data_IF_816011684483
#
_entry.id   IF_816011684483
#
_cell.length_a   1.000
_cell.length_b   1.000
_cell.length_c   1.000
_cell.angle_alpha   90.00
_cell.angle_beta   90.00
_cell.angle_gamma   90.00
#
_symmetry.space_group_name_H-M   'P 1'
#
loop_
_entity.id
_entity.type
_entity.pdbx_description
1 polymer ?
#
# COMPACT_ATOMS: atom_id res chain seq x y z
N UNK A 1 -12.91 49.93 -10.50
CA UNK A 1 -13.89 50.56 -11.25
C UNK A 1 -15.46 49.63 -10.45
N UNK A 2 -16.21 50.78 -10.01
CA UNK A 2 -17.80 50.53 -9.46
C UNK A 2 -18.51 49.58 -10.53
N UNK A 3 -18.61 48.50 -10.94
CA UNK A 3 -19.23 47.90 -11.81
C UNK A 3 -19.34 46.03 -11.85
N UNK A 4 -17.79 45.57 -11.49
CA UNK A 4 -17.88 44.01 -11.12
C UNK A 4 -18.64 43.60 -9.83
N UNK A 5 -19.94 43.18 -9.92
CA UNK A 5 -20.62 42.53 -8.52
C UNK A 5 -19.64 41.70 -7.59
N UNK A 6 -19.64 42.23 -6.40
CA UNK A 6 -18.48 41.47 -5.42
C UNK A 6 -19.33 39.96 -5.75
N UNK A 7 -18.62 38.63 -5.91
CA UNK A 7 -18.78 37.62 -5.61
C UNK A 7 -19.71 37.37 -4.04
N UNK A 8 -21.17 36.92 -4.45
CA UNK A 8 -21.47 36.88 -3.00
C UNK A 8 -20.73 35.54 -2.25
N UNK A 9 -20.86 35.51 -0.83
CA UNK A 9 -20.46 34.53 0.05
C UNK A 9 -20.69 33.26 -0.75
N UNK A 10 -22.44 33.53 -0.94
CA UNK A 10 -22.51 31.54 -1.31
C UNK A 10 -22.24 31.21 -2.43
N UNK A 11 -21.48 32.26 -3.90
CA UNK A 11 -20.54 31.59 -4.99
C UNK A 11 -19.36 31.41 -4.07
N UNK A 12 -18.84 31.79 -3.36
CA UNK A 12 -17.83 31.58 -2.98
C UNK A 12 -17.39 30.27 -2.12
N UNK A 13 -18.68 30.08 -1.42
CA UNK A 13 -19.00 29.07 -0.52
C UNK A 13 -19.37 27.71 -1.62
N UNK A 14 -20.20 27.88 -2.64
CA UNK A 14 -20.67 27.02 -3.67
C UNK A 14 -18.73 26.22 -4.55
N UNK A 15 -18.14 27.20 -4.38
CA UNK A 15 -16.83 26.89 -5.25
C UNK A 15 -16.04 26.02 -4.14
N UNK A 16 -15.97 26.51 -2.82
CA UNK A 16 -15.19 25.97 -1.42
C UNK A 16 -15.65 24.64 -1.60
N UNK A 17 -17.09 23.77 -1.76
CA UNK A 17 -17.66 23.55 -1.59
C UNK A 17 -17.07 22.29 -2.94
N UNK A 18 -16.91 22.21 -3.58
CA UNK A 18 -16.59 21.46 -4.68
C UNK A 18 -14.90 21.32 -5.00
N UNK A 19 -14.59 22.05 -3.44
CA UNK A 19 -12.86 21.78 -3.45
C UNK A 19 -13.24 20.38 -2.62
N UNK A 20 -14.47 19.61 -1.85
CA UNK A 20 -14.38 18.62 -1.26
C UNK A 20 -14.93 17.88 -2.22
N UNK A 21 -15.33 17.73 -3.48
CA UNK A 21 -15.43 16.73 -4.46
C UNK A 21 -14.61 15.35 -3.98
N UNK A 22 -15.56 14.07 -4.66
CA UNK A 22 -14.57 13.00 -5.15
C UNK A 22 -14.08 13.81 -6.19
N UNK A 23 -14.81 14.04 -7.16
CA UNK A 23 -14.06 14.07 -8.50
C UNK A 23 -13.07 14.94 -8.92
N UNK A 24 -11.88 14.40 -9.50
CA UNK A 24 -10.96 15.93 -9.73
C UNK A 24 -11.15 16.92 -10.47
N UNK A 25 -11.90 16.84 -11.73
CA UNK A 25 -12.53 17.49 -12.42
C UNK A 25 -13.60 18.94 -11.34
N UNK A 26 -14.69 18.64 -10.69
CA UNK A 26 -14.88 19.22 -10.49
C UNK A 26 -14.08 20.38 -8.99
N UNK A 27 -12.59 19.84 -7.96
CA UNK A 27 -12.31 20.14 -7.66
C UNK A 27 -11.27 21.39 -9.03
N UNK A 28 -10.77 21.05 -9.76
CA UNK A 28 -10.03 21.97 -10.75
C UNK A 28 -11.00 22.96 -11.04
N UNK A 29 -12.48 22.63 -11.51
CA UNK A 29 -13.03 24.11 -11.60
C UNK A 29 -13.77 24.89 -10.18
N UNK A 30 -13.64 23.83 -9.56
CA UNK A 30 -13.72 25.18 -8.16
C UNK A 30 -12.30 26.16 -7.79
N UNK A 31 -10.97 25.35 -8.12
CA UNK A 31 -9.71 26.19 -8.11
C UNK A 31 -9.65 27.02 -8.77
N UNK A 32 -10.26 26.81 -10.47
CA UNK A 32 -10.24 27.73 -11.50
C UNK A 32 -11.04 28.95 -11.02
N UNK A 33 -12.33 28.82 -10.74
CA UNK A 33 -13.10 29.33 -10.55
C UNK A 33 -12.62 30.49 -9.40
N UNK A 34 -12.23 30.09 -8.04
CA UNK A 34 -11.70 30.87 -7.22
C UNK A 34 -10.59 31.69 -7.85
N UNK A 35 -9.95 31.07 -8.83
CA UNK A 35 -8.22 32.15 -9.39
C UNK A 35 -9.19 33.35 -9.88
N UNK A 36 -10.28 32.87 -10.97
CA UNK A 36 -10.90 33.98 -11.43
C UNK A 36 -11.37 35.02 -10.63
N UNK A 37 -11.89 35.07 -9.48
CA UNK A 37 -12.05 35.47 -8.28
C UNK A 37 -11.68 36.01 -7.21
N UNK A 38 -10.21 35.98 -7.28
CA UNK A 38 -9.48 37.09 -6.57
C UNK A 38 -9.86 37.91 -6.23
N UNK A 39 -9.94 39.41 -7.31
CA UNK A 39 -10.12 40.43 -6.46
C UNK A 39 -11.48 40.47 -5.44
N UNK A 40 -12.40 39.43 -5.79
CA UNK A 40 -13.05 39.63 -4.71
C UNK A 40 -13.24 38.74 -3.44
N UNK A 41 -12.75 38.12 -3.78
CA UNK A 41 -12.41 37.16 -2.11
C UNK A 41 -12.34 37.92 -0.89
N UNK A 42 -13.07 36.78 0.36
CA UNK A 42 -12.49 37.71 1.54
C UNK A 42 -11.43 37.89 2.12
N UNK A 43 -11.47 39.52 2.59
CA UNK A 43 -10.01 39.74 3.26
C UNK A 43 -10.47 39.32 4.72
N UNK A 44 -8.87 38.84 5.37
CA UNK A 44 -8.97 38.50 6.97
C UNK A 44 -9.82 39.61 7.49
N UNK A 45 -9.54 40.97 7.49
CA UNK A 45 -10.56 42.37 8.53
C UNK A 45 -11.59 42.62 7.98
N UNK A 46 -12.20 41.96 6.78
CA UNK A 46 -13.58 42.06 6.38
C UNK A 46 -14.35 40.92 7.12
N UNK A 47 -14.29 39.60 6.84
CA UNK A 47 -14.38 37.92 7.06
C UNK A 47 -13.85 36.96 7.68
N UNK A 48 -13.44 37.42 8.93
CA UNK A 48 -12.60 36.18 9.38
C UNK A 48 -12.88 34.92 9.00
N UNK A 49 -13.88 34.42 9.23
CA UNK A 49 -14.41 33.02 9.20
C UNK A 49 -14.67 32.70 8.16
N UNK A 50 -14.82 33.33 6.58
CA UNK A 50 -14.88 33.42 5.35
C UNK A 50 -13.56 32.94 4.48
N UNK A 51 -12.60 34.26 5.35
CA UNK A 51 -11.05 34.01 5.40
C UNK A 51 -10.40 32.94 5.89
N UNK A 52 -11.07 32.11 6.62
CA UNK A 52 -10.14 30.93 7.39
C UNK A 52 -10.99 29.66 6.40
N UNK A 53 -11.87 29.54 6.20
CA UNK A 53 -12.65 28.51 5.46
C UNK A 53 -11.91 28.41 3.74
N UNK A 54 -11.78 29.24 3.55
CA UNK A 54 -11.20 29.82 1.84
C UNK A 54 -9.73 29.40 1.99
N UNK A 55 -9.10 29.82 3.26
CA UNK A 55 -7.33 29.49 3.36
C UNK A 55 -7.29 28.23 3.37
N UNK A 56 -8.22 27.03 4.72
CA UNK A 56 -8.14 26.06 5.09
C UNK A 56 -8.33 25.12 3.15
N UNK A 57 -9.82 25.59 2.72
CA UNK A 57 -9.50 24.70 1.11
C UNK A 57 -8.64 24.90 0.69
N UNK A 58 -7.91 25.96 0.23
CA UNK A 58 -7.14 26.39 -0.95
C UNK A 58 -5.39 25.68 -0.27
N UNK A 59 -5.30 25.47 1.18
CA UNK A 59 -4.29 25.20 1.79
C UNK A 59 -4.30 23.02 1.63
N UNK A 60 -5.35 22.44 1.85
CA UNK A 60 -5.90 21.48 1.55
C UNK A 60 -5.38 20.69 0.14
N UNK A 61 -6.03 21.84 -0.98
CA UNK A 61 -5.73 21.71 -2.63
C UNK A 61 -4.37 22.06 -3.21
N UNK A 62 -3.38 22.22 -2.19
CA UNK A 62 -1.80 22.22 -2.35
C UNK A 62 -1.40 21.05 -2.30
N UNK A 63 -2.20 19.62 -1.50
CA UNK A 63 -2.21 18.60 -1.55
C UNK A 63 -2.51 17.98 -2.07
N UNK A 64 -3.64 17.80 -3.31
CA UNK A 64 -4.68 17.03 -3.79
C UNK A 64 -4.19 16.20 -4.71
N UNK A 65 -4.67 14.85 -4.44
CA UNK A 65 -4.69 13.78 -5.09
C UNK A 65 -3.91 14.13 -6.55
N UNK A 66 -4.44 14.72 -7.15
CA UNK A 66 -4.26 15.27 -8.50
C UNK A 66 -3.00 15.93 -8.68
N UNK A 67 -2.02 15.73 -9.41
CA UNK A 67 -1.17 17.03 -9.47
C UNK A 67 -1.37 18.42 -10.08
N UNK A 68 -1.91 18.17 -10.95
CA UNK A 68 -2.43 19.78 -11.77
C UNK A 68 -3.28 20.23 -10.81
N UNK A 69 -4.49 19.79 -9.75
CA UNK A 69 -5.15 20.43 -8.47
C UNK A 69 -4.44 21.19 -8.10
N UNK A 70 -3.27 20.22 -7.41
CA UNK A 70 -1.91 20.65 -6.65
C UNK A 70 -1.20 22.21 -7.30
N UNK A 71 -0.97 22.42 -8.63
CA UNK A 71 -0.65 23.52 -9.05
C UNK A 71 -1.30 24.45 -8.53
N UNK A 72 -2.33 23.98 -9.20
CA UNK A 72 -3.80 25.51 -9.97
C UNK A 72 -4.09 26.22 -7.80
N UNK A 73 -3.79 25.17 -6.88
CA UNK A 73 -4.53 25.45 -5.30
C UNK A 73 -2.76 26.20 -5.05
N UNK A 74 -1.53 26.44 -5.75
CA UNK A 74 -0.31 26.93 -5.27
C UNK A 74 -0.70 28.02 -5.65
N UNK A 75 -0.88 28.13 -7.06
CA UNK A 75 -1.08 29.53 -8.00
C UNK A 75 -1.84 30.19 -7.20
N UNK A 76 -3.35 29.99 -6.90
CA UNK A 76 -4.31 30.13 -6.17
C UNK A 76 -3.82 31.45 -4.82
N UNK A 77 -3.06 30.39 -3.85
CA UNK A 77 -2.56 30.54 -2.54
C UNK A 77 -1.84 31.82 -3.05
N UNK A 78 -0.85 32.13 -3.75
CA UNK A 78 0.53 32.95 -4.31
C UNK A 78 -0.42 34.18 -4.84
N UNK A 79 -1.52 33.93 -5.68
CA UNK A 79 -2.41 34.89 -5.80
C UNK A 79 -3.16 35.50 -5.13
N UNK A 80 -4.23 34.79 -4.00
CA UNK A 80 -4.91 35.26 -3.36
C UNK A 80 -4.05 35.84 -1.60
N UNK A 81 -2.50 35.53 -2.06
CA UNK A 81 -1.70 35.51 -1.01
C UNK A 81 -2.21 35.59 0.11
N UNK A 82 -2.51 34.55 0.54
CA UNK A 82 -3.11 33.40 1.63
C UNK A 82 -1.86 33.73 2.85
N UNK A 83 -2.75 34.27 4.21
CA UNK A 83 -2.16 33.86 5.45
C UNK A 83 -2.78 32.66 6.21
N UNK A 84 -2.06 32.25 6.93
CA UNK A 84 -2.83 31.21 8.20
C UNK A 84 -1.86 31.65 9.31
N UNK A 85 -3.08 31.31 10.52
CA UNK A 85 -2.55 30.91 12.06
C UNK A 85 -2.19 29.22 12.08
N UNK A 86 -0.97 29.48 12.54
CA UNK A 86 -0.66 27.93 12.71
C UNK A 86 -1.64 26.98 13.37
N UNK A 87 -1.76 27.22 14.29
CA UNK A 87 -2.26 26.74 15.64
C UNK A 87 -4.40 26.21 15.30
N UNK A 88 -4.64 27.24 14.63
CA UNK A 88 -5.92 27.71 14.07
C UNK A 88 -6.34 26.83 12.74
N UNK A 89 -5.04 26.36 11.85
CA UNK A 89 -5.38 25.93 10.72
C UNK A 89 -4.95 24.61 11.04
N UNK A 90 -3.70 23.58 12.35
CA UNK A 90 -3.79 22.44 12.82
C UNK A 90 -5.35 22.20 12.78
N UNK A 91 -6.22 22.81 14.24
CA UNK A 91 -7.13 22.34 14.59
C UNK A 91 -8.31 22.49 13.62
N UNK A 92 -8.34 22.86 12.34
CA UNK A 92 -9.20 23.04 11.14
C UNK A 92 -8.93 22.06 10.90
N UNK A 93 -7.78 21.54 10.15
CA UNK A 93 -6.95 20.75 9.59
C UNK A 93 -7.08 18.90 10.18
N UNK A 94 -7.92 18.81 11.57
CA UNK A 94 -8.00 17.54 11.91
C UNK A 94 -9.56 17.50 11.47
N UNK A 95 -10.71 18.18 10.58
CA UNK A 95 -11.62 18.15 10.16
C UNK A 95 -11.78 17.41 8.34
N UNK A 96 -10.43 17.69 7.95
CA UNK A 96 -10.01 16.64 6.76
C UNK A 96 -9.66 16.07 7.07
N UNK A 97 -8.93 15.37 7.61
CA UNK A 97 -8.35 14.06 7.98
C UNK A 97 -9.20 13.30 8.60
N UNK A 98 -10.44 13.86 9.14
CA UNK A 98 -12.00 12.84 8.98
C UNK A 98 -12.98 13.13 8.47
N UNK A 99 -12.77 13.61 6.79
CA UNK A 99 -13.51 14.08 6.23
C UNK A 99 -14.25 12.44 5.52
N UNK A 100 -15.25 13.13 5.23
CA UNK A 100 -16.03 11.48 4.26
C UNK A 100 -15.89 11.08 2.85
N UNK A 101 -14.52 11.83 2.57
CA UNK A 101 -14.16 11.70 1.42
C UNK A 101 -12.81 11.66 1.13
N UNK A 102 -12.36 9.93 0.79
CA UNK A 102 -11.37 9.33 0.92
C UNK A 102 -9.95 10.44 0.61
N UNK A 103 -9.81 10.84 -0.72
CA UNK A 103 -9.59 11.74 -1.46
C UNK A 103 -8.96 13.36 -0.88
N UNK A 104 -9.87 13.82 0.16
CA UNK A 104 -9.62 14.69 0.61
C UNK A 104 -9.36 14.52 2.36
N UNK A 105 -9.11 12.98 2.73
CA UNK A 105 -8.54 12.54 4.05
C UNK A 105 -7.29 12.57 3.55
N UNK A 106 -6.78 11.92 2.50
CA UNK A 106 -5.61 11.86 2.10
C UNK A 106 -4.75 13.25 1.60
N UNK A 107 -5.08 14.56 1.09
CA UNK A 107 -4.82 15.54 0.93
C UNK A 107 -5.09 16.25 2.39
N UNK A 108 -5.84 15.95 3.63
CA UNK A 108 -6.02 16.43 4.94
C UNK A 108 -4.79 16.18 5.81
N UNK A 109 -4.46 15.15 5.62
CA UNK A 109 -3.47 14.00 6.28
C UNK A 109 -1.80 15.23 5.76
N UNK A 110 -1.49 14.81 4.46
CA UNK A 110 -0.48 15.53 3.94
C UNK A 110 -0.21 17.20 4.21
N UNK A 111 -1.28 17.65 4.21
CA UNK A 111 -1.50 19.31 4.96
C UNK A 111 -0.78 19.42 6.46
N UNK A 112 -1.49 18.91 7.10
CA UNK A 112 -1.42 18.64 8.40
C UNK A 112 -0.03 18.11 8.79
N UNK A 113 0.59 17.30 7.75
CA UNK A 113 2.40 17.14 8.60
C UNK A 113 2.60 18.10 7.79
N UNK A 114 2.75 18.36 7.13
CA UNK A 114 3.53 19.56 6.34
C UNK A 114 3.46 21.04 7.27
N UNK A 115 2.33 21.27 7.68
CA UNK A 115 2.17 22.54 8.64
C UNK A 115 2.58 22.13 9.89
N UNK A 116 2.62 20.78 10.59
CA UNK A 116 3.29 20.68 11.91
C UNK A 116 5.20 20.50 11.74
N UNK A 117 5.29 20.21 10.06
CA UNK A 117 7.08 19.80 10.39
C UNK A 117 7.27 21.60 10.14
N UNK A 118 6.53 22.95 10.27
CA UNK A 118 6.54 24.01 9.85
C UNK A 118 6.68 24.81 11.42
N UNK A 119 6.05 23.69 12.58
CA UNK A 119 5.44 24.80 13.94
C UNK A 119 6.19 24.15 14.88
N UNK A 120 7.35 23.05 14.50
CA UNK A 120 8.21 22.11 16.38
C UNK A 120 7.32 21.19 16.54
N UNK A 121 7.97 20.48 17.58
CA UNK A 121 7.53 19.08 18.12
C UNK A 121 6.58 19.29 18.76
N UNK A 122 6.66 20.36 19.79
CA UNK A 122 5.42 20.34 21.06
C UNK A 122 3.75 20.63 20.24
N UNK A 123 3.51 21.09 19.10
CA UNK A 123 2.47 21.06 18.17
C UNK A 123 1.80 19.03 17.95
N UNK A 124 3.33 19.00 17.40
CA UNK A 124 3.35 17.19 16.78
C UNK A 124 2.52 16.79 17.75
N UNK A 125 3.21 16.67 19.06
CA UNK A 125 2.37 15.90 20.43
C UNK A 125 1.03 15.73 20.70
N UNK A 126 0.70 17.40 20.66
CA UNK A 126 -0.48 17.73 20.84
C UNK A 126 -1.50 16.97 19.57
N UNK A 127 -0.82 17.52 18.70
CA UNK A 127 -2.20 16.85 17.64
C UNK A 127 -2.19 15.24 17.55
N UNK A 128 -1.13 14.77 17.86
CA UNK A 128 -0.69 13.00 17.93
C UNK A 128 -2.21 12.73 19.19
N UNK A 129 -1.96 13.40 19.77
CA UNK A 129 -3.34 13.10 20.90
C UNK A 129 -4.48 12.95 20.69
N UNK A 130 -4.77 14.15 19.93
CA UNK A 130 -6.03 14.52 19.26
C UNK A 130 -6.62 13.71 18.10
N UNK A 131 -5.56 12.87 17.91
CA UNK A 131 -5.75 11.72 16.54
C UNK A 131 -6.04 10.95 16.96
N UNK A 132 -5.09 10.11 18.25
CA UNK A 132 -5.62 9.49 18.72
C UNK A 132 -7.10 9.19 19.99
N UNK A 133 -7.13 10.50 20.50
CA UNK A 133 -8.54 10.52 20.71
C UNK A 133 -9.49 10.22 19.88
N UNK A 134 -9.53 10.96 18.77
CA UNK A 134 -10.68 11.02 17.88
C UNK A 134 -10.91 9.40 17.61
N UNK A 135 -9.70 8.60 17.31
CA UNK A 135 -9.60 7.18 16.70
C UNK A 135 -10.26 6.13 17.74
N UNK A 136 -10.35 6.47 19.50
CA UNK A 136 -10.86 5.87 20.17
C UNK A 136 -12.06 6.22 20.44
N UNK A 137 -12.87 8.04 20.48
CA UNK A 137 -14.31 7.92 20.57
C UNK A 137 -15.02 7.14 18.97
N UNK A 138 -14.40 7.38 18.00
CA UNK A 138 -14.76 7.00 16.83
C UNK A 138 -14.87 5.49 16.32
N UNK A 139 -14.46 4.53 17.48
CA UNK A 139 -14.46 3.01 17.66
C UNK A 139 -15.72 2.57 18.50
N UNK A 140 -16.62 3.32 19.18
CA UNK A 140 -17.88 3.20 19.44
C UNK A 140 -19.12 3.26 18.35
N UNK A 141 -19.82 1.85 18.52
CA UNK A 141 -20.76 2.00 17.41
C UNK A 141 -21.68 2.81 17.60
N UNK A 142 -22.54 3.09 16.78
CA UNK A 142 -23.88 3.89 16.76
C UNK A 142 -24.88 2.55 16.99
N UNK A 143 -25.61 3.04 18.27
CA UNK A 143 -26.67 1.75 18.89
C UNK A 143 -27.68 1.41 18.34
N UNK A 144 -27.98 0.43 17.75
CA UNK A 144 -29.25 -0.38 17.33
C UNK A 144 -30.42 0.66 17.22
N UNK A 145 -30.95 0.89 16.51
CA UNK A 145 -33.00 1.64 16.71
C UNK A 145 -33.75 0.24 16.79
N UNK A 146 -34.39 0.36 18.02
CA UNK A 146 -35.36 -0.44 18.15
C UNK A 146 -36.59 0.09 18.51
N UNK A 147 -37.34 -0.79 17.67
CA UNK A 147 -38.93 -0.54 17.68
C UNK A 147 -39.20 -0.52 19.50
N UNK A 148 -41.38 -0.05 19.33
CA UNK A 148 -41.72 -0.10 21.18
C UNK A 148 -41.83 -1.14 21.41
N UNK A 149 -41.69 -2.24 21.13
CA UNK A 149 -41.03 -3.62 21.52
C UNK A 149 -39.95 -4.20 21.81
N UNK A 150 -39.17 -3.59 21.65
CA UNK A 150 -37.49 -3.76 21.83
C UNK A 150 -37.00 -4.78 20.68
N UNK A 151 -37.91 -4.77 19.23
CA UNK A 151 -36.96 -5.17 18.26
C UNK A 151 -36.29 -4.43 17.21
N UNK A 152 -35.18 -5.25 16.29
CA UNK A 152 -34.14 -4.31 16.25
C UNK A 152 -34.70 -3.86 15.03
N UNK A 153 -34.84 -2.24 14.43
CA UNK A 153 -35.17 -1.50 13.17
C UNK A 153 -33.80 -1.49 12.30
N UNK A 154 -32.96 -1.02 13.45
CA UNK A 154 -31.69 -0.39 12.35
C UNK A 154 -30.53 -1.35 13.20
N UNK A 155 -29.87 -2.07 12.80
CA UNK A 155 -28.31 -2.59 12.81
C UNK A 155 -27.43 -1.66 13.29
N UNK A 156 -26.70 -2.13 14.46
CA UNK A 156 -25.80 -1.22 15.16
C UNK A 156 -24.43 -0.96 13.65
N UNK A 157 -24.05 0.52 13.50
CA UNK A 157 -23.34 1.49 12.00
C UNK A 157 -22.30 1.73 12.90
N UNK A 158 -20.70 0.95 11.81
CA UNK A 158 -19.73 1.58 12.45
C UNK A 158 -19.09 2.17 11.61
N UNK A 159 -18.40 3.83 12.16
CA UNK A 159 -18.23 5.01 11.61
C UNK A 159 -16.55 4.78 11.19
N UNK A 160 -16.06 3.67 10.09
CA UNK A 160 -14.37 3.24 10.49
C UNK A 160 -14.40 4.08 9.44
N UNK A 161 -14.90 5.34 8.31
CA UNK A 161 -14.27 5.95 7.81
C UNK A 161 -13.51 7.84 8.30
N UNK A 162 -13.45 8.25 9.92
CA UNK A 162 -12.59 9.10 10.20
C UNK A 162 -11.43 7.32 10.44
N UNK A 163 -11.80 6.77 11.23
CA UNK A 163 -10.63 5.90 11.52
C UNK A 163 -9.14 5.53 10.93
N UNK A 164 -9.61 5.23 9.72
CA UNK A 164 -8.98 5.06 8.04
C UNK A 164 -8.37 6.72 8.09
N UNK A 165 -8.81 7.89 8.31
CA UNK A 165 -8.25 9.09 8.18
C UNK A 165 -7.27 9.52 9.25
N UNK A 166 -7.24 8.83 10.36
CA UNK A 166 -6.86 9.08 11.34
C UNK A 166 -5.03 8.47 11.12
N UNK A 167 -5.20 6.78 10.77
CA UNK A 167 -4.25 6.22 9.93
C UNK A 167 -3.64 6.76 9.24
N UNK A 168 -4.16 7.59 8.02
CA UNK A 168 -3.51 7.99 6.94
C UNK A 168 -2.60 9.63 7.70
N UNK A 169 -3.27 10.47 8.59
CA UNK A 169 -2.43 11.14 9.51
C UNK A 169 -1.28 10.79 9.84
N UNK A 170 -1.00 9.21 10.74
CA UNK A 170 -0.27 8.56 11.85
C UNK A 170 1.27 8.37 10.78
N UNK A 171 0.46 8.07 9.57
CA UNK A 171 1.78 7.48 8.33
C UNK A 171 2.35 8.56 7.69
N UNK A 172 1.66 10.58 7.84
CA UNK A 172 2.27 11.18 7.62
C UNK A 172 2.93 11.91 8.24
N UNK A 173 2.50 11.82 9.63
CA UNK A 173 3.39 12.17 10.49
C UNK A 173 4.76 11.30 11.00
N UNK A 174 4.81 9.85 10.61
CA UNK A 174 5.61 9.18 10.72
C UNK A 174 7.28 9.98 11.10
N UNK A 175 7.60 10.86 10.10
CA UNK A 175 8.88 11.72 9.69
C UNK A 175 9.30 12.84 11.20
N UNK A 176 8.09 13.07 11.77
CA UNK A 176 8.01 13.95 12.97
C UNK A 176 7.83 13.36 14.37
N UNK A 177 8.15 11.95 14.33
CA UNK A 177 7.60 11.31 15.48
C UNK A 177 9.06 11.52 15.97
N UNK A 178 9.41 11.47 17.34
CA UNK A 178 10.19 11.39 18.34
C UNK A 178 10.08 9.77 19.16
N UNK A 179 11.69 9.23 19.29
CA UNK A 179 11.40 7.79 19.91
C UNK A 179 10.55 7.45 20.45
N UNK A 180 10.26 8.42 21.80
CA UNK A 180 9.24 7.96 22.70
C UNK A 180 7.79 7.89 22.39
N UNK A 181 7.68 8.93 21.28
CA UNK A 181 6.17 8.59 20.83
C UNK A 181 6.30 7.67 19.45
N UNK A 182 7.49 7.11 18.77
CA UNK A 182 7.04 5.87 18.46
C UNK A 182 6.87 4.70 19.25
N UNK A 183 7.52 4.65 20.26
CA UNK A 183 7.39 3.41 21.56
C UNK A 183 5.23 3.75 21.94
N UNK A 184 5.14 4.75 22.47
CA UNK A 184 3.62 4.87 22.44
C UNK A 184 2.70 4.24 21.25
N UNK A 185 3.00 4.84 19.93
CA UNK A 185 2.52 4.57 19.10
C UNK A 185 2.32 3.05 18.79
N UNK A 186 3.56 1.88 18.73
CA UNK A 186 3.51 1.12 19.01
C UNK A 186 2.57 0.37 19.89
N UNK A 187 2.63 1.11 20.96
CA UNK A 187 1.86 0.13 21.99
C UNK A 187 0.44 0.36 21.25
N UNK A 188 -0.46 1.42 20.47
CA UNK A 188 -1.35 1.47 20.34
C UNK A 188 -1.74 0.73 19.01
N UNK A 189 -0.84 0.49 18.03
CA UNK A 189 -0.95 -0.02 17.10
C UNK A 189 -1.63 -1.23 17.50
N UNK A 190 -0.50 -1.96 18.19
CA UNK A 190 -0.85 -3.49 18.84
C UNK A 190 -2.36 -3.70 19.57
N UNK A 191 -1.99 -2.96 20.43
CA UNK A 191 -3.36 -3.41 21.44
C UNK A 191 -4.96 -2.78 20.94
N UNK A 192 -4.58 -1.90 19.71
CA UNK A 192 -5.92 -1.24 19.18
C UNK A 192 -6.30 -1.33 17.55
N UNK A 193 -4.99 -0.35 17.03
CA UNK A 193 -5.16 0.30 15.48
C UNK A 193 -5.04 -1.28 14.97
N UNK A 194 -3.84 -2.11 14.71
CA UNK A 194 -4.02 -3.33 14.08
C UNK A 194 -5.14 -4.20 13.93
N UNK A 195 -6.14 -4.27 15.04
CA UNK A 195 -6.89 -4.87 15.35
C UNK A 195 -8.26 -4.15 15.22
N UNK A 196 -8.08 -3.01 14.56
CA UNK A 196 -10.04 -2.29 13.46
C UNK A 196 -10.50 -3.52 13.08
N UNK A 197 -11.53 -3.15 13.09
CA UNK A 197 -12.85 -3.91 12.30
C UNK A 197 -12.95 -3.73 11.45
N UNK A 198 -12.54 -2.60 10.67
CA UNK A 198 -12.57 -2.56 9.16
C UNK A 198 -11.37 -2.73 8.64
N UNK A 199 -11.16 -3.39 7.21
CA UNK A 199 -9.95 -4.18 6.91
C UNK A 199 -9.29 -2.73 5.88
N UNK A 200 -9.97 -1.68 5.59
CA UNK A 200 -9.37 -0.79 4.83
C UNK A 200 -8.33 0.07 6.43
N UNK A 201 -9.04 0.17 7.68
CA UNK A 201 -8.77 1.31 8.90
C UNK A 201 -7.45 0.09 9.56
N UNK A 202 -7.27 -1.15 9.27
CA UNK A 202 -6.46 -2.27 9.32
C UNK A 202 -4.92 -1.47 8.36
N UNK A 203 -5.67 -1.72 7.49
CA UNK A 203 -4.10 -1.54 6.11
C UNK A 203 -3.48 -0.64 6.34
N UNK A 204 -4.46 0.91 6.41
CA UNK A 204 -4.10 2.25 6.71
C UNK A 204 -2.98 2.52 8.26
N UNK A 205 -3.80 1.49 9.16
CA UNK A 205 -3.11 1.65 10.42
C UNK A 205 -1.19 0.64 10.16
N UNK A 206 -1.22 -0.42 9.50
CA UNK A 206 -0.16 -1.14 9.35
C UNK A 206 0.88 -0.26 8.40
N UNK A 207 0.02 0.29 7.04
CA UNK A 207 1.19 1.39 6.77
C UNK A 207 1.41 2.47 7.51
N UNK A 208 0.93 3.31 8.87
CA UNK A 208 1.33 4.31 9.57
C UNK A 208 2.61 3.45 9.87
N UNK A 209 2.26 2.53 10.88
CA UNK A 209 3.49 1.78 11.95
C UNK A 209 4.65 0.99 11.23
N UNK A 210 4.23 0.82 9.86
CA UNK A 210 5.51 0.65 9.11
C UNK A 210 6.75 1.48 8.69
N UNK A 211 5.52 2.96 8.15
CA UNK A 211 6.08 4.18 8.47
C UNK A 211 7.14 4.69 9.06
N UNK A 212 6.45 4.37 10.62
CA UNK A 212 7.03 4.79 12.00
C UNK A 212 8.44 3.91 12.12
N UNK A 213 8.11 2.41 12.26
CA UNK A 213 9.32 1.49 12.06
C UNK A 213 10.21 1.64 10.99
N UNK A 214 10.15 2.14 10.06
CA UNK A 214 11.22 2.37 9.19
C UNK A 214 12.04 3.39 9.38
N UNK A 215 11.55 4.45 9.78
CA UNK A 215 12.51 5.72 10.01
C UNK A 215 12.72 5.63 11.17
N UNK A 216 12.37 5.15 12.13
CA UNK A 216 12.67 5.23 13.87
C UNK A 216 13.25 4.06 14.59
N UNK A 217 13.31 2.79 13.42
CA UNK A 217 13.81 1.74 13.79
C UNK A 217 14.89 1.44 14.61
N UNK A 218 16.03 2.18 13.59
CA UNK A 218 17.26 1.70 14.91
C UNK A 218 17.57 2.65 15.98
N UNK A 219 16.31 3.41 16.45
CA UNK A 219 16.91 4.04 17.73
C UNK A 219 15.91 3.50 18.76
N UNK A 220 14.71 2.97 18.46
CA UNK A 220 14.12 2.34 18.96
C UNK A 220 13.80 0.73 18.83
N UNK A 221 14.76 -0.33 18.21
CA UNK A 221 14.68 -1.70 18.00
C UNK A 221 14.44 -2.02 19.80
N UNK A 222 15.06 -1.44 20.55
CA UNK A 222 15.24 -1.86 21.96
C UNK A 222 13.71 -1.93 22.62
N UNK A 223 13.37 -0.87 22.68
CA UNK A 223 11.99 -0.24 23.17
C UNK A 223 10.47 -1.22 22.49
N UNK A 224 10.84 -1.52 20.89
CA UNK A 224 9.80 -1.99 20.02
C UNK A 224 9.67 -3.78 20.16
N UNK A 225 10.73 -4.09 20.06
CA UNK A 225 11.24 -5.61 20.03
C UNK A 225 10.34 -6.37 21.09
N UNK A 226 10.39 -6.36 21.94
CA UNK A 226 9.90 -7.04 23.54
C UNK A 226 8.11 -6.22 23.39
N UNK A 227 7.75 -5.40 22.66
CA UNK A 227 6.42 -4.68 22.66
C UNK A 227 6.15 -6.46 21.52
N UNK A 228 6.52 -6.36 20.49
CA UNK A 228 5.99 -7.43 19.25
C UNK A 228 6.13 -9.13 19.77
N UNK A 229 7.07 -9.34 20.92
CA UNK A 229 7.50 -10.54 21.47
C UNK A 229 6.17 -10.68 22.16
N UNK A 230 6.04 -10.02 23.67
CA UNK A 230 5.38 -10.14 24.36
C UNK A 230 3.36 -10.25 23.88
N UNK A 231 3.70 -9.46 22.61
CA UNK A 231 2.02 -9.62 21.85
C UNK A 231 1.96 -11.13 21.33
N UNK A 232 2.61 -11.24 20.67
CA UNK A 232 2.88 -12.63 19.99
C UNK A 232 2.71 -13.47 21.43
N UNK A 233 3.57 -13.58 22.08
CA UNK A 233 3.67 -15.12 23.68
C UNK A 233 2.29 -14.43 24.18
N UNK A 234 1.38 -13.56 23.92
CA UNK A 234 0.17 -13.44 25.20
C UNK A 234 -1.08 -13.60 24.30
N UNK A 235 -0.69 -12.99 22.61
CA UNK A 235 -2.21 -12.85 21.84
C UNK A 235 -2.69 -14.48 22.09
N UNK A 236 -4.48 -13.98 22.23
CA UNK A 236 -5.27 -14.96 22.52
C UNK A 236 -5.57 -15.91 21.14
N UNK A 237 -5.57 -17.29 20.85
CA UNK A 237 -5.83 -18.20 19.58
C UNK A 237 -6.87 -18.01 19.40
N UNK A 238 -7.59 -17.03 18.83
CA UNK A 238 -9.23 -16.32 17.66
C UNK A 238 -8.32 -15.55 16.77
N UNK A 239 -9.55 -15.93 16.21
CA UNK A 239 -9.35 -15.58 14.62
C UNK A 239 -9.46 -13.32 14.36
N UNK A 240 -9.60 -13.55 15.71
CA UNK A 240 -10.03 -11.70 15.78
C UNK A 240 -8.60 -11.01 15.93
N UNK A 241 -7.47 -12.38 16.67
CA UNK A 241 -5.98 -11.51 16.48
C UNK A 241 -5.12 -12.37 15.53
N UNK A 242 -5.38 -13.20 14.68
CA UNK A 242 -4.89 -13.47 13.51
C UNK A 242 -4.45 -12.39 12.68
N UNK A 243 -4.93 -11.64 12.40
CA UNK A 243 -4.96 -10.10 11.13
C UNK A 243 -3.58 -9.16 12.25
N UNK A 244 -3.80 -9.25 13.16
CA UNK A 244 -2.75 -8.33 14.41
C UNK A 244 -1.56 -9.34 14.36
N UNK A 245 -1.76 -10.32 14.74
CA UNK A 245 -0.40 -11.37 14.72
C UNK A 245 0.01 -11.05 13.64
N UNK A 246 -0.61 -11.25 12.08
CA UNK A 246 0.31 -11.29 10.83
C UNK A 246 1.03 -9.74 11.10
N UNK A 247 0.13 -8.65 11.18
CA UNK A 247 0.52 -7.33 11.08
C UNK A 247 2.05 -7.06 12.19
N UNK A 248 1.89 -7.91 13.16
CA UNK A 248 2.82 -7.87 14.16
C UNK A 248 4.28 -8.71 13.84
N UNK A 249 4.08 -9.53 13.13
CA UNK A 249 5.13 -10.34 12.25
C UNK A 249 5.87 -9.32 10.87
N UNK A 250 5.01 -8.95 10.26
CA UNK A 250 5.24 -7.95 9.39
C UNK A 250 6.32 -6.75 10.25
N UNK A 251 5.96 -6.14 11.04
CA UNK A 251 6.55 -5.15 11.76
C UNK A 251 7.88 -6.18 12.82
N UNK A 252 8.10 -7.03 12.98
CA UNK A 252 9.28 -7.46 13.57
C UNK A 252 9.78 -7.80 12.56
N UNK A 253 9.55 -8.41 11.47
CA UNK A 253 10.45 -8.53 10.06
C UNK A 253 11.29 -6.89 9.80
N UNK A 254 10.21 -6.05 9.46
CA UNK A 254 10.83 -4.85 9.29
C UNK A 254 11.80 -3.61 10.18
N UNK A 255 11.62 -4.11 11.42
CA UNK A 255 12.36 -3.82 12.41
C UNK A 255 13.71 -4.50 12.43
N UNK A 256 13.42 -5.61 12.79
CA UNK A 256 14.79 -6.40 12.19
C UNK A 256 15.86 -6.27 11.19
N UNK A 257 15.71 -5.39 10.37
CA UNK A 257 16.41 -4.85 9.29
C UNK A 257 17.52 -3.54 9.99
N UNK A 258 17.38 -3.18 11.21
CA UNK A 258 17.67 -2.40 11.71
C UNK A 258 18.18 -3.05 12.85
N UNK A 259 18.63 -4.28 13.30
CA UNK A 259 19.49 -5.40 13.77
C UNK A 259 21.03 -5.38 13.55
N UNK A 260 22.42 -5.43 14.19
CA UNK A 260 23.38 -5.83 13.98
C UNK A 260 22.88 -7.72 13.27
N UNK A 261 24.15 -7.74 12.03
CA UNK A 261 23.94 -8.93 11.39
C UNK A 261 24.26 -9.46 12.31
N UNK A 262 24.31 -10.47 12.91
CA UNK A 262 25.15 -11.53 13.87
C UNK A 262 24.12 -11.60 14.94
N UNK A 263 23.23 -10.43 15.14
CA UNK A 263 22.31 -10.79 15.97
C UNK A 263 20.78 -12.08 16.09
N UNK A 264 21.17 -12.70 17.22
CA UNK A 264 20.83 -13.91 17.21
C UNK A 264 19.05 -14.01 16.94
N UNK A 265 18.66 -13.09 16.99
CA UNK A 265 17.14 -12.50 16.93
C UNK A 265 16.34 -12.83 15.06
N UNK A 266 17.81 -12.68 14.72
CA UNK A 266 17.24 -12.58 13.03
C UNK A 266 16.80 -13.62 12.74
N UNK A 267 17.11 -15.00 12.79
CA UNK A 267 17.38 -16.23 12.57
C UNK A 267 15.56 -16.29 12.99
N UNK A 268 15.27 -16.42 14.21
CA UNK A 268 13.84 -16.68 14.70
C UNK A 268 12.88 -15.66 14.12
N UNK A 269 13.05 -14.83 14.00
CA UNK A 269 12.57 -13.78 13.16
C UNK A 269 12.12 -14.00 11.81
N UNK A 270 13.03 -14.54 10.92
CA UNK A 270 12.86 -15.19 9.78
C UNK A 270 11.77 -16.24 9.50
N UNK A 271 11.87 -17.17 10.87
CA UNK A 271 11.32 -18.57 10.87
C UNK A 271 9.91 -17.98 10.71
N UNK A 272 9.72 -16.86 11.55
CA UNK A 272 8.07 -16.60 12.03
C UNK A 272 7.60 -16.06 10.34
N UNK A 273 8.38 -15.29 9.73
CA UNK A 273 8.14 -14.38 8.47
C UNK A 273 7.83 -15.63 7.51
N UNK A 274 8.63 -17.21 7.41
CA UNK A 274 8.38 -17.44 6.60
C UNK A 274 6.70 -18.77 6.66
N UNK A 275 6.62 -18.84 8.04
CA UNK A 275 5.20 -19.29 8.57
C UNK A 275 4.36 -18.54 7.98
N UNK A 276 4.53 -17.92 8.44
CA UNK A 276 3.72 -16.45 7.77
C UNK A 276 3.25 -16.16 6.54
N UNK A 277 3.49 -16.99 5.50
CA UNK A 277 3.57 -16.49 4.04
C UNK A 277 2.69 -17.39 3.76
N UNK A 278 1.97 -18.57 4.32
CA UNK A 278 1.04 -19.39 4.48
C UNK A 278 -0.45 -19.27 4.84
N UNK A 279 -0.37 -17.74 5.00
CA UNK A 279 -1.50 -17.17 5.28
C UNK A 279 -2.23 -16.97 4.19
N UNK A 280 -3.14 -17.26 3.77
CA UNK A 280 -3.81 -16.93 2.32
C UNK A 280 -4.78 -14.89 2.09
N UNK A 281 -2.95 -14.28 2.50
CA UNK A 281 -3.63 -13.02 2.44
C UNK A 281 -2.28 -12.27 1.46
N UNK A 282 -2.69 -11.42 0.52
CA UNK A 282 -1.75 -11.47 -0.70
C UNK A 282 -0.97 -10.35 0.01
N UNK A 283 -1.41 -9.73 1.11
CA UNK A 283 -1.05 -8.28 1.31
C UNK A 283 -0.18 -8.88 2.44
N UNK A 284 -0.08 -9.62 3.13
CA UNK A 284 0.61 -10.27 4.28
C UNK A 284 2.08 -10.81 3.13
N UNK A 285 1.63 -11.83 2.35
CA UNK A 285 2.54 -12.61 2.03
C UNK A 285 3.94 -11.57 1.31
N UNK A 286 3.16 -10.69 0.41
CA UNK A 286 4.21 -9.20 -0.22
C UNK A 286 4.69 -8.74 1.10
N UNK A 287 4.23 -8.26 2.12
CA UNK A 287 4.62 -7.67 3.42
C UNK A 287 6.23 -8.36 3.41
N UNK A 288 6.12 -9.57 3.50
CA UNK A 288 6.62 -10.45 4.11
C UNK A 288 7.99 -10.83 3.05
N UNK A 289 7.39 -11.07 1.56
CA UNK A 289 8.49 -11.16 1.08
C UNK A 289 9.62 -9.66 0.94
N UNK A 290 8.59 -8.52 1.04
CA UNK A 290 9.46 -7.50 1.05
C UNK A 290 10.90 -7.16 2.27
N UNK A 291 10.42 -8.00 3.34
CA UNK A 291 11.02 -8.35 4.60
C UNK A 291 12.35 -8.67 4.78
N UNK A 292 12.44 -9.58 3.62
CA UNK A 292 13.00 -10.97 3.42
C UNK A 292 14.31 -10.71 3.23
N UNK A 293 14.98 -9.80 1.95
CA UNK A 293 15.83 -9.48 1.61
C UNK A 293 16.91 -9.04 2.59
N UNK A 294 16.70 -8.00 3.41
CA UNK A 294 17.55 -7.52 4.20
C UNK A 294 18.42 -8.64 4.90
N UNK A 295 17.48 -9.52 5.58
CA UNK A 295 17.30 -10.05 6.48
C UNK A 295 18.48 -11.41 6.41
N UNK A 296 18.09 -11.73 4.71
CA UNK A 296 18.87 -13.08 3.86
C UNK A 296 20.31 -13.05 4.41
N UNK A 297 21.15 -12.02 4.20
CA UNK A 297 22.62 -12.53 4.79
C UNK A 297 23.31 -12.50 6.10
N UNK A 298 22.11 -12.26 6.80
CA UNK A 298 22.60 -12.81 7.85
C UNK A 298 22.26 -14.57 8.31
N UNK A 299 21.39 -15.05 7.33
CA UNK A 299 21.45 -16.63 7.85
C UNK A 299 21.87 -17.04 6.46
N UNK A 300 22.95 -16.85 5.78
CA UNK A 300 23.18 -17.15 4.41
C UNK A 300 23.56 -18.68 4.59
N UNK A 301 23.59 -19.67 5.36
CA UNK A 301 23.89 -21.01 5.78
C UNK A 301 22.57 -21.77 5.66
N UNK A 302 21.29 -21.11 6.51
CA UNK A 302 20.02 -21.72 6.18
C UNK A 302 19.21 -21.34 4.82
N UNK A 303 19.65 -20.13 4.94
CA UNK A 303 18.84 -19.93 3.24
C UNK A 303 18.79 -20.88 1.82
N UNK A 304 19.40 -21.65 1.79
CA UNK A 304 19.39 -22.69 1.07
C UNK A 304 18.32 -23.87 0.98
N UNK A 305 18.22 -24.24 2.61
CA UNK A 305 17.40 -24.90 2.85
C UNK A 305 15.88 -24.64 2.56
N UNK A 306 15.92 -22.79 3.03
CA UNK A 306 14.49 -22.33 3.36
C UNK A 306 13.91 -22.19 1.83
N UNK A 307 15.22 -21.86 0.76
CA UNK A 307 14.73 -21.87 -0.74
C UNK A 307 14.03 -23.52 -0.94
N UNK A 308 14.45 -24.26 -0.67
CA UNK A 308 14.06 -25.88 -0.79
C UNK A 308 12.75 -26.18 -0.58
N UNK A 309 12.54 -26.09 0.90
CA UNK A 309 11.29 -26.01 1.12
C UNK A 309 9.91 -24.83 0.49
N UNK A 310 10.53 -23.59 0.46
CA UNK A 310 9.57 -22.57 -0.48
C UNK A 310 9.30 -23.58 -1.94
N UNK A 311 10.29 -23.88 -2.76
CA UNK A 311 10.14 -24.85 -4.00
C UNK A 311 9.29 -26.05 -3.90
N UNK A 312 9.74 -26.79 -2.66
CA UNK A 312 8.27 -28.08 -2.34
C UNK A 312 7.14 -27.52 -1.71
N UNK A 313 6.84 -26.42 -1.33
CA UNK A 313 5.53 -26.23 -0.74
C UNK A 313 4.99 -25.41 -1.80
N UNK A 314 5.71 -25.03 -2.85
CA UNK A 314 5.08 -24.06 -4.15
C UNK A 314 4.58 -24.78 -5.39
N UNK A 315 5.33 -26.45 -5.03
CA UNK A 315 4.53 -27.27 -6.33
C UNK A 315 3.97 -28.96 -5.97
N UNK A 316 3.76 -28.86 -4.51
CA UNK A 316 3.20 -30.14 -4.00
C UNK A 316 2.51 -29.76 -2.65
N UNK A 317 1.88 -28.09 -2.53
CA UNK A 317 0.84 -27.98 -1.50
C UNK A 317 -0.47 -27.97 -2.12
N UNK A 318 -1.37 -28.75 -1.54
CA UNK A 318 -2.74 -28.18 -2.01
C UNK A 318 -3.42 -27.21 -2.01
N UNK A 319 -3.24 -26.33 -1.00
CA UNK A 319 -3.41 -24.74 -0.86
C UNK A 319 -2.91 -24.12 -1.48
N UNK A 320 -3.61 -23.33 -2.26
CA UNK A 320 -3.66 -22.25 -3.29
C UNK A 320 -3.01 -21.01 -2.04
N UNK A 321 -3.47 -20.96 -1.76
CA UNK A 321 -2.57 -19.54 -0.61
C UNK A 321 -1.40 -19.85 -0.08
N UNK A 322 -0.76 -21.38 0.38
CA UNK A 322 0.65 -21.84 0.94
C UNK A 322 1.50 -21.44 -0.40
N UNK A 323 0.99 -22.52 -1.80
CA UNK A 323 1.45 -22.11 -3.15
C UNK A 323 2.22 -20.98 -3.63
N UNK A 324 0.93 -20.06 -3.25
CA UNK A 324 1.36 -18.65 -3.64
C UNK A 324 1.89 -18.12 -2.51
N UNK A 325 1.99 -18.07 -1.39
CA UNK A 325 3.16 -17.93 -0.29
C UNK A 325 4.52 -17.64 -0.73
N UNK A 326 4.24 -19.52 -0.81
CA UNK A 326 5.74 -20.30 -1.39
C UNK A 326 6.53 -19.20 -2.37
N UNK A 327 5.38 -18.44 -2.99
CA UNK A 327 6.52 -17.93 -4.38
C UNK A 327 6.77 -16.46 -4.18
N UNK A 328 6.01 -15.94 -3.58
CA UNK A 328 6.23 -14.94 -2.82
C UNK A 328 7.94 -14.61 -1.98
N UNK A 329 7.80 -15.77 -1.11
CA UNK A 329 9.25 -16.02 -0.18
C UNK A 329 10.04 -16.24 -0.88
N UNK A 330 10.00 -17.30 -1.95
CA UNK A 330 11.16 -17.64 -2.74
C UNK A 330 11.16 -16.37 -3.56
N UNK A 331 11.05 -15.26 -4.44
CA UNK A 331 11.35 -14.13 -5.05
C UNK A 331 12.08 -13.34 -3.77
N UNK A 332 11.51 -13.13 -2.57
CA UNK A 332 12.11 -12.36 -1.34
C UNK A 332 13.77 -13.27 -1.32
N UNK A 333 14.03 -14.49 -0.87
CA UNK A 333 15.23 -15.04 -0.75
C UNK A 333 16.25 -15.16 -1.66
N UNK A 334 15.36 -15.22 -2.68
CA UNK A 334 16.71 -14.40 -4.16
C UNK A 334 16.54 -13.77 -4.31
N UNK A 335 16.02 -12.52 -4.11
CA UNK A 335 16.63 -10.98 -3.88
C UNK A 335 17.22 -10.76 -3.05
N UNK A 336 17.57 -11.41 -1.59
CA UNK A 336 18.73 -11.18 -0.48
C UNK A 336 19.52 -11.84 -0.77
N UNK A 337 19.59 -13.05 -1.59
CA UNK A 337 20.82 -13.86 -1.78
C UNK A 337 21.39 -13.78 -3.09
N UNK A 338 20.66 -12.68 -4.15
CA UNK A 338 21.23 -12.48 -5.10
C UNK A 338 21.18 -13.55 -6.88
N UNK A 339 21.09 -12.52 -7.87
CA UNK A 339 20.49 -13.67 -8.72
C UNK A 339 20.99 -15.10 -9.39
N UNK A 340 22.90 -15.34 -8.92
CA UNK A 340 23.35 -16.25 -9.08
C UNK A 340 22.80 -17.56 -8.37
N UNK A 341 21.52 -17.33 -7.27
CA UNK A 341 21.23 -18.44 -6.26
C UNK A 341 20.70 -19.55 -7.43
N UNK A 342 19.72 -18.42 -8.39
CA UNK A 342 18.54 -18.89 -9.57
C UNK A 342 19.52 -20.50 -10.15
N UNK A 343 20.76 -20.00 -10.70
CA UNK A 343 21.55 -21.36 -11.21
C UNK A 343 21.72 -22.24 -9.83
N UNK A 344 22.74 -21.87 -8.78
CA UNK A 344 23.22 -22.72 -7.74
C UNK A 344 22.20 -23.62 -7.14
N UNK A 345 20.99 -23.05 -6.96
CA UNK A 345 20.33 -24.10 -6.39
C UNK A 345 19.06 -24.76 -7.43
N UNK A 346 19.41 -24.53 -8.61
CA UNK A 346 18.88 -25.35 -9.87
C UNK A 346 17.12 -24.79 -10.10
N UNK A 347 17.34 -24.00 -9.02
CA UNK A 347 15.86 -22.95 -9.15
C UNK A 347 14.76 -22.95 -11.32
N UNK A 348 15.76 -22.62 -11.54
CA UNK A 348 15.05 -22.31 -12.75
C UNK A 348 14.81 -23.98 -13.83
N UNK A 349 15.84 -24.57 -13.37
CA UNK A 349 15.54 -25.70 -13.86
C UNK A 349 14.19 -26.69 -13.35
N UNK A 350 14.32 -26.60 -11.99
CA UNK A 350 13.08 -27.16 -11.15
C UNK A 350 11.74 -26.72 -11.75
N UNK A 351 11.87 -25.49 -12.15
CA UNK A 351 10.76 -24.52 -12.97
C UNK A 351 10.30 -24.58 -13.84
N UNK A 352 11.28 -24.93 -14.56
CA UNK A 352 11.02 -25.56 -16.09
C UNK A 352 10.76 -27.14 -16.46
N UNK A 353 11.17 -27.69 -15.23
CA UNK A 353 10.37 -29.05 -14.99
C UNK A 353 8.62 -28.62 -15.00
N UNK A 354 8.55 -28.68 -13.81
CA UNK A 354 7.38 -28.09 -13.14
C UNK A 354 6.13 -27.38 -14.21
N UNK A 355 6.79 -26.79 -15.00
CA UNK A 355 5.68 -25.88 -15.93
C UNK A 355 5.29 -27.00 -17.39
N UNK A 356 6.41 -28.28 -17.26
CA UNK A 356 5.92 -29.41 -17.99
C UNK A 356 5.65 -30.30 -17.93
N UNK A 357 4.72 -30.65 -16.65
CA UNK A 357 4.43 -31.82 -15.83
C UNK A 357 2.90 -31.75 -16.28
N UNK A 358 3.05 -32.16 -17.56
CA UNK A 358 1.26 -32.59 -18.25
C UNK A 358 0.23 -33.76 -17.22
N UNK A 359 0.84 -33.83 -16.51
CA UNK A 359 -0.26 -34.78 -15.14
C UNK A 359 -0.83 -34.12 -14.18
N UNK A 360 0.04 -33.25 -13.49
CA UNK A 360 -0.09 -32.05 -12.72
C UNK A 360 -0.08 -30.61 -12.85
N UNK A 361 -1.90 -30.11 -12.93
CA UNK A 361 -1.55 -29.15 -13.02
C UNK A 361 -1.19 -28.01 -12.05
N UNK A 362 -1.05 -28.41 -10.54
CA UNK A 362 -0.50 -27.52 -9.56
C UNK A 362 0.66 -26.92 -9.63
N UNK A 363 1.99 -28.17 -9.99
CA UNK A 363 3.17 -27.97 -10.66
C UNK A 363 2.74 -26.53 -11.94
N UNK A 364 2.11 -26.69 -12.72
CA UNK A 364 2.52 -26.06 -14.12
C UNK A 364 1.81 -24.63 -13.14
N UNK A 365 0.62 -24.41 -12.20
CA UNK A 365 0.44 -22.95 -12.01
C UNK A 365 1.51 -22.60 -10.58
N UNK A 366 1.88 -23.67 -9.91
CA UNK A 366 3.01 -23.26 -8.97
C UNK A 366 4.15 -22.81 -9.76
N UNK A 367 4.74 -23.36 -10.80
CA UNK A 367 5.79 -22.69 -11.69
C UNK A 367 6.09 -21.35 -12.07
N UNK A 368 3.91 -20.88 -12.39
CA UNK A 368 3.57 -19.78 -12.82
C UNK A 368 4.02 -18.74 -12.02
N UNK A 369 3.33 -18.96 -10.99
CA UNK A 369 3.42 -18.13 -9.54
C UNK A 369 5.02 -17.89 -9.68
N UNK A 370 5.98 -18.75 -9.09
CA UNK A 370 7.33 -18.15 -9.21
C UNK A 370 7.61 -17.47 -10.67
N UNK A 371 7.45 -17.41 -11.76
CA UNK A 371 7.74 -16.93 -12.77
C UNK A 371 7.34 -15.47 -12.51
N UNK A 372 6.35 -15.08 -12.12
CA UNK A 372 5.17 -13.77 -12.02
C UNK A 372 5.99 -13.23 -10.59
N UNK A 373 6.08 -14.04 -9.31
CA UNK A 373 6.51 -13.42 -8.27
C UNK A 373 8.54 -12.82 -8.35
N UNK A 374 8.77 -14.04 -9.29
CA UNK A 374 10.62 -13.60 -9.37
C UNK A 374 10.91 -12.29 -10.44
N UNK A 375 9.80 -12.43 -11.52
CA UNK A 375 9.92 -11.10 -12.35
C UNK A 375 9.60 -9.59 -11.51
N UNK A 376 8.38 -9.89 -10.33
CA UNK A 376 8.02 -8.85 -10.30
C UNK A 376 8.72 -8.53 -8.78
N UNK A 377 9.47 -9.00 -8.68
CA UNK A 377 10.67 -8.95 -7.18
C UNK A 377 11.79 -8.73 -7.53
N UNK A 378 12.37 -8.95 -9.01
CA UNK A 378 14.13 -9.05 -9.01
C UNK A 378 13.86 -7.88 -10.42
N UNK A 379 12.64 -7.53 -10.65
CA UNK A 379 12.76 -6.79 -12.09
C UNK A 379 13.63 -6.84 -13.09
N UNK A 380 14.34 -5.87 -13.63
CA UNK A 380 15.18 -5.89 -14.91
C UNK A 380 16.20 -7.48 -14.81
N UNK A 381 16.76 -7.36 -13.46
CA UNK A 381 17.99 -8.39 -12.89
C UNK A 381 17.18 -10.12 -13.58
N UNK A 382 15.95 -10.23 -14.05
CA UNK A 382 15.15 -11.07 -14.64
C UNK A 382 14.76 -11.49 -15.22
N UNK A 383 15.18 -10.08 -16.34
CA UNK A 383 14.71 -10.14 -18.17
C UNK A 383 16.14 -11.17 -18.83
N UNK A 384 16.55 -11.03 -18.48
CA UNK A 384 17.88 -12.44 -19.43
C UNK A 384 16.84 -14.08 -19.17
N UNK A 385 16.11 -14.34 -18.67
CA UNK A 385 15.67 -15.31 -18.04
C UNK A 385 13.87 -15.67 -18.76
N UNK A 386 14.05 -14.03 -18.92
CA UNK A 386 12.03 -14.05 -19.60
C UNK A 386 11.90 -14.95 -20.85
N UNK A 387 13.47 -14.70 -22.21
CA UNK A 387 13.22 -15.14 -23.42
C UNK A 387 13.52 -16.82 -22.99
N UNK A 388 13.33 -17.51 -22.11
CA UNK A 388 13.52 -18.65 -21.37
C UNK A 388 12.29 -18.79 -20.84
N UNK A 389 12.04 -18.29 -20.06
CA UNK A 389 10.06 -18.65 -19.45
C UNK A 389 9.11 -18.32 -20.77
N UNK A 390 9.15 -17.60 -21.47
CA UNK A 390 7.89 -17.03 -22.52
C UNK A 390 7.35 -17.88 -23.39
N UNK A 391 8.19 -19.18 -24.25
CA UNK A 391 7.83 -20.11 -25.09
C UNK A 391 6.97 -21.32 -24.08
N UNK A 392 7.00 -21.07 -22.98
CA UNK A 392 6.46 -21.86 -22.21
C UNK A 392 4.83 -20.83 -21.40
N UNK A 393 4.90 -19.96 -21.15
CA UNK A 393 4.05 -19.29 -21.25
C UNK A 393 2.94 -19.30 -22.10
N UNK A 394 3.41 -19.31 -23.05
CA UNK A 394 2.73 -19.13 -24.42
C UNK A 394 1.82 -20.30 -24.77
N UNK A 395 2.31 -21.20 -24.67
CA UNK A 395 1.76 -22.70 -24.50
C UNK A 395 0.72 -22.38 -23.34
N UNK A 396 1.21 -22.33 -22.10
CA UNK A 396 0.09 -22.05 -21.10
C UNK A 396 -1.35 -21.73 -21.53
N UNK A 397 -1.56 -20.56 -21.88
CA UNK A 397 -2.59 -20.05 -22.95
C UNK A 397 -3.50 -20.98 -23.08
N UNK A 398 -3.13 -22.07 -23.56
CA UNK A 398 -3.36 -23.15 -24.16
C UNK A 398 -4.03 -24.50 -23.33
N UNK A 399 -3.28 -24.39 -22.29
CA UNK A 399 -3.62 -25.15 -21.56
C UNK A 399 -4.99 -25.91 -20.87
N UNK A 400 -5.03 -26.92 -20.68
CA UNK A 400 -6.79 -28.03 -20.56
C UNK A 400 -7.04 -27.11 -18.95
N UNK A 401 -6.37 -26.94 -18.17
CA UNK A 401 -6.58 -26.48 -16.76
C UNK A 401 -7.17 -24.90 -16.63
N UNK A 402 -8.41 -24.58 -16.24
CA UNK A 402 -8.44 -22.91 -16.38
C UNK A 402 -7.39 -22.28 -14.82
N UNK A 403 -7.30 -22.97 -14.20
CA UNK A 403 -6.01 -22.42 -12.97
C UNK A 403 -4.84 -21.86 -13.88
N UNK A 404 -4.41 -23.03 -14.67
CA UNK A 404 -2.92 -22.84 -15.07
C UNK A 404 -3.64 -21.46 -16.28
N UNK A 405 -4.38 -21.05 -16.80
CA UNK A 405 -4.59 -20.26 -17.53
C UNK A 405 -4.75 -19.08 -17.36
N UNK A 406 -5.72 -18.74 -15.88
CA UNK A 406 -5.56 -17.88 -15.46
C UNK A 406 -4.43 -17.34 -14.58
N UNK A 407 -3.09 -18.23 -14.00
CA UNK A 407 -2.31 -18.25 -13.10
C UNK A 407 -1.44 -17.61 -14.83
N UNK A 408 -1.21 -18.00 -16.18
CA UNK A 408 -0.86 -17.58 -17.69
C UNK A 408 -0.90 -15.97 -17.89
N UNK A 409 -2.67 -15.45 -17.39
CA UNK A 409 -2.70 -14.32 -17.73
C UNK A 409 -1.88 -13.31 -16.37
N UNK A 410 -1.85 -13.61 -15.38
CA UNK A 410 -1.78 -12.75 -14.62
C UNK A 410 -0.15 -12.59 -14.64
N UNK A 411 0.69 -14.13 -14.63
CA UNK A 411 2.06 -13.95 -14.83
C UNK A 411 2.53 -12.88 -16.56
N UNK A 412 1.73 -13.13 -17.03
CA UNK A 412 1.84 -12.37 -18.38
C UNK A 412 1.85 -11.08 -18.53
N UNK A 413 0.91 -10.44 -17.58
CA UNK A 413 0.93 -9.02 -17.76
C UNK A 413 2.11 -8.51 -16.69
N UNK A 414 2.46 -9.40 -15.87
CA UNK A 414 3.62 -9.08 -14.94
C UNK A 414 5.11 -9.09 -15.90
N UNK A 415 4.78 -9.88 -16.71
CA UNK A 415 6.29 -10.18 -17.21
C UNK A 415 6.07 -8.81 -18.53
N UNK A 416 5.22 -8.90 -18.86
CA UNK A 416 5.31 -7.13 -20.24
C UNK A 416 5.45 -6.14 -19.33
N UNK A 417 4.97 -5.59 -18.37
CA UNK A 417 4.65 -4.33 -17.72
C UNK A 417 6.29 -4.48 -17.19
N UNK A 418 7.06 -5.36 -16.96
CA UNK A 418 8.71 -5.34 -16.55
C UNK A 418 9.81 -5.33 -17.53
N UNK A 419 9.24 -5.54 -18.90
CA UNK A 419 10.16 -5.30 -19.86
C UNK A 419 10.49 -3.91 -20.36
N UNK A 420 12.13 -3.84 -21.00
CA UNK A 420 12.61 -2.96 -21.13
C UNK A 420 12.69 -3.16 -22.94
N UNK A 421 12.40 -1.86 -23.54
CA UNK A 421 12.41 -1.77 -24.84
C UNK A 421 13.42 -2.79 -25.40
N UNK A 422 14.82 -3.58 -25.42
CA UNK A 422 15.31 -4.68 -25.44
C UNK A 422 15.16 -5.56 -24.83
N UNK A 423 13.80 -5.69 -24.28
CA UNK A 423 13.58 -6.68 -23.91
C UNK A 423 12.37 -7.56 -24.77
N UNK A 424 11.28 -6.27 -25.03
CA UNK A 424 10.17 -6.50 -26.17
C UNK A 424 11.02 -6.98 -27.57
N UNK A 425 12.22 -6.61 -27.56
CA UNK A 425 12.53 -6.77 -29.18
C UNK A 425 12.72 -8.23 -29.21
N UNK A 426 13.50 -8.45 -28.21
CA UNK A 426 14.15 -10.37 -27.73
C UNK A 426 12.64 -11.18 -27.98
N UNK A 427 11.69 -11.20 -27.76
CA UNK A 427 10.50 -11.25 -27.49
C UNK A 427 9.74 -11.31 -28.57
N UNK A 428 9.36 -10.13 -29.06
CA UNK A 428 8.78 -10.26 -30.16
C UNK A 428 8.42 -10.93 -30.97
N UNK A 429 9.65 -11.72 -32.00
CA UNK A 429 9.27 -12.67 -33.16
C UNK A 429 8.56 -13.95 -32.68
N UNK A 430 9.14 -14.60 -31.01
CA UNK A 430 7.78 -15.41 -30.31
C UNK A 430 6.53 -15.20 -30.18
N UNK A 431 6.43 -13.83 -30.16
CA UNK A 431 4.42 -13.25 -29.60
C UNK A 431 4.05 -13.49 -31.14
N UNK A 432 4.80 -13.08 -32.11
CA UNK A 432 4.09 -13.24 -34.00
C UNK A 432 4.06 -14.63 -34.23
N UNK A 433 4.96 -15.55 -33.83
CA UNK A 433 5.29 -17.00 -34.25
C UNK A 433 4.09 -17.54 -33.72
N UNK A 434 3.86 -17.35 -32.86
CA UNK A 434 2.42 -17.98 -31.67
C UNK A 434 0.95 -17.57 -32.53
N UNK A 435 1.05 -16.14 -32.89
CA UNK A 435 -0.22 -15.88 -33.65
C UNK A 435 -0.42 -16.81 -35.15
N UNK A 436 0.38 -17.54 -35.58
CA UNK A 436 0.36 -18.49 -36.28
C UNK A 436 -0.17 -19.71 -36.20
N UNK A 437 -0.08 -19.64 -34.71
CA UNK A 437 -0.31 -21.35 -34.37
C UNK A 437 -1.83 -21.55 -34.16
N UNK A 438 -1.96 -23.27 -34.45
CA UNK A 438 -3.23 -23.50 -34.60
C UNK A 438 -3.96 -23.51 -33.39
N UNK A 439 -3.82 -23.44 -32.26
CA UNK A 439 -4.51 -23.61 -30.97
C UNK A 439 -4.92 -22.21 -30.81
N UNK A 440 -6.43 -21.59 -31.14
CA UNK A 440 -7.20 -20.34 -30.95
C UNK A 440 -6.80 -19.82 -29.51
N UNK A 441 -6.91 -20.53 -28.39
CA UNK A 441 -6.90 -20.14 -27.28
C UNK A 441 -5.07 -19.22 -27.29
N UNK A 442 -3.77 -19.90 -27.51
CA UNK A 442 -2.47 -19.49 -27.59
C UNK A 442 -2.71 -18.23 -28.58
N UNK A 443 -3.47 -18.01 -29.98
CA UNK A 443 -3.64 -17.09 -30.55
C UNK A 443 -4.36 -15.58 -29.64
N UNK A 444 -4.62 -16.20 -28.97
CA UNK A 444 -5.75 -15.10 -27.87
C UNK A 444 -4.37 -14.73 -26.89
N UNK A 445 -4.27 -15.47 -26.16
CA UNK A 445 -3.07 -15.19 -25.00
C UNK A 445 -2.01 -13.81 -25.89
N UNK A 446 -1.54 -14.60 -27.32
CA UNK A 446 -0.40 -13.65 -28.03
C UNK A 446 -0.83 -12.32 -28.13
N UNK A 447 -2.17 -12.28 -28.97
CA UNK A 447 -3.03 -10.96 -29.10
C UNK A 447 -2.88 -9.86 -27.38
N UNK A 448 -3.42 -10.50 -26.57
CA UNK A 448 -3.73 -10.13 -25.32
C UNK A 448 -2.32 -9.60 -24.53
N UNK A 449 -1.13 -10.30 -24.95
CA UNK A 449 0.52 -10.03 -24.76
C UNK A 449 0.89 -8.74 -25.34
N UNK A 450 -0.10 -8.66 -26.69
CA UNK A 450 0.29 -7.56 -27.60
C UNK A 450 -0.39 -6.91 -27.25
N UNK A 451 -1.04 -6.64 -26.93
CA UNK A 451 -1.98 -5.82 -26.36
C UNK A 451 -1.48 -4.61 -24.49
N UNK A 452 -0.99 -5.70 -24.15
CA UNK A 452 -0.78 -5.46 -23.01
C UNK A 452 0.91 -4.74 -23.04
N UNK A 453 1.83 -5.25 -24.23
CA UNK A 453 2.80 -4.37 -24.48
C UNK A 453 2.89 -3.07 -24.86
N UNK A 454 1.84 -3.11 -25.93
CA UNK A 454 1.24 -1.61 -26.58
C UNK A 454 1.11 -0.50 -25.44
N UNK A 455 0.50 -0.89 -24.55
CA UNK A 455 -0.47 -0.17 -23.38
C UNK A 455 1.10 -0.08 -22.33
N UNK A 456 2.06 -0.63 -22.15
CA UNK A 456 2.60 -0.93 -21.42
C UNK A 456 4.31 -0.16 -21.92
N UNK A 457 4.38 0.30 -23.45
CA UNK A 457 5.16 0.66 -24.34
C UNK A 457 4.84 1.49 -25.41
N UNK A 458 4.04 2.45 -25.42
CA UNK A 458 3.47 3.43 -26.20
C UNK A 458 4.05 3.97 -27.05
N UNK A 459 5.25 4.34 -26.93
CA UNK A 459 6.32 5.21 -28.12
C UNK A 459 7.59 4.02 -28.14
N UNK A 460 7.27 2.84 -28.12
CA UNK A 460 8.25 1.71 -28.82
C UNK A 460 7.64 1.43 -29.63
#
# INVERSE_FOLDING_TARGET
GAGCARASVAEIDCLLGALQNPSQVVRDSGLRGLTVMVPALPKQAEDPELYLRLTRRVWVGKFDVAEENRELADKLWQQAKLQYDTQTLCDCLLGDVIHPVPVIQEAGAQALATLLKQSGPHLTDVVLKKLLNIYHEKLALVPAKLDSLGRVIEQPIDTWEPRSGVALALAQLAPLLSPPLVSELATFFVSTGLGDKSGEVRKNMLAAALAAVDLHGKETVNSLLPVFEDFLDRAPDSGSFDAVRQSVVILMGCLARHLDRDDRKIKPIVGKLIDALSTPSQQVQEAVANCLPPLVPAMKEDAAALVQKLLHQLLESENYGERKGAAYGLAGLVKGMGILVLKQLDIMSTLTTAIQDKKNYRHREGALFAFEMLCHVLGRLFEPYIVHVLPHLLLCFGDGSQYVRDATEDCARIVMGKLSAHGVKLVLPSLLAALEEDSWRTKTGSVELLGAMAFCAPKQ
#
